data_IF_579963952679
#
_entry.id   IF_579963952679
#
_cell.length_a   1.000
_cell.length_b   1.000
_cell.length_c   1.000
_cell.angle_alpha   90.00
_cell.angle_beta   90.00
_cell.angle_gamma   90.00
#
_symmetry.space_group_name_H-M   'P 1'
#
loop_
_entity.id
_entity.type
_entity.pdbx_description
1 polymer ?
#
# COMPACT_ATOMS: atom_id res chain seq x y z
N UNK A 1 25.83 16.03 -30.06
CA UNK A 1 25.68 16.63 -28.93
C UNK A 1 24.67 17.75 -28.88
N UNK A 2 23.45 17.43 -28.04
CA UNK A 2 22.23 18.54 -27.84
C UNK A 2 21.80 18.17 -26.53
N UNK A 3 22.23 19.29 -25.89
CA UNK A 3 21.32 20.05 -24.47
C UNK A 3 20.20 20.67 -25.06
N UNK A 4 19.25 20.10 -23.82
CA UNK A 4 17.81 20.47 -23.54
C UNK A 4 17.97 20.61 -22.06
N UNK A 5 18.22 22.17 -21.63
CA UNK A 5 17.78 22.16 -19.69
C UNK A 5 16.65 21.64 -19.09
N UNK A 6 16.40 20.94 -18.29
CA UNK A 6 15.33 20.57 -17.15
C UNK A 6 14.85 19.52 -17.20
N UNK A 7 14.71 18.93 -16.20
CA UNK A 7 14.23 17.43 -16.13
C UNK A 7 14.92 16.37 -16.36
N UNK A 8 16.15 15.68 -16.31
CA UNK A 8 16.00 14.07 -16.91
C UNK A 8 14.91 13.12 -16.98
N UNK A 9 14.46 13.25 -18.11
CA UNK A 9 13.97 11.70 -18.28
C UNK A 9 14.22 10.74 -18.19
N UNK A 10 13.79 10.35 -17.29
CA UNK A 10 13.93 8.61 -17.56
C UNK A 10 13.93 7.98 -18.71
N UNK A 11 14.44 7.92 -19.59
CA UNK A 11 14.39 8.08 -21.20
C UNK A 11 13.67 6.59 -21.74
N UNK A 12 13.85 5.61 -20.88
CA UNK A 12 13.26 4.17 -20.88
C UNK A 12 11.81 4.60 -20.03
N UNK A 13 11.78 5.00 -19.02
CA UNK A 13 10.26 5.41 -18.59
C UNK A 13 9.43 5.71 -19.56
N UNK A 14 9.57 6.91 -20.10
CA UNK A 14 8.84 7.58 -20.82
C UNK A 14 8.63 6.86 -22.65
N UNK A 15 9.92 6.61 -22.99
CA UNK A 15 9.30 5.74 -23.93
C UNK A 15 9.05 4.60 -24.08
N UNK A 16 8.74 3.75 -23.06
CA UNK A 16 7.61 2.50 -22.37
C UNK A 16 5.87 3.20 -22.41
N UNK A 17 6.26 3.86 -21.56
CA UNK A 17 4.91 4.64 -22.02
C UNK A 17 4.45 5.14 -23.26
N UNK A 18 5.04 6.18 -23.76
CA UNK A 18 4.94 6.71 -25.52
C UNK A 18 4.32 5.55 -26.53
N UNK A 19 4.64 3.94 -25.88
CA UNK A 19 4.86 3.00 -26.75
C UNK A 19 2.97 2.84 -26.81
N UNK A 20 2.79 3.03 -25.48
CA UNK A 20 0.90 2.75 -25.23
C UNK A 20 0.00 3.85 -25.61
N UNK A 21 -0.19 3.31 -27.13
CA UNK A 21 -1.48 3.89 -27.71
C UNK A 21 -2.78 4.54 -27.20
N UNK A 22 -3.19 3.96 -25.89
CA UNK A 22 -4.02 4.10 -25.19
C UNK A 22 -3.86 5.29 -23.93
N UNK A 23 -2.82 6.05 -23.62
CA UNK A 23 -2.38 6.71 -23.48
C UNK A 23 -1.96 8.20 -23.58
N UNK A 24 -2.45 9.41 -23.53
CA UNK A 24 -2.52 10.57 -24.23
C UNK A 24 -1.01 11.24 -23.63
N UNK A 25 0.08 12.09 -23.88
CA UNK A 25 1.03 12.82 -24.01
C UNK A 25 0.58 13.42 -22.42
N UNK A 26 -0.23 13.66 -21.94
CA UNK A 26 -0.92 14.77 -20.95
C UNK A 26 -0.75 13.64 -19.98
N UNK A 27 -0.88 12.63 -19.73
CA UNK A 27 -1.30 11.24 -18.87
C UNK A 27 0.57 11.08 -18.82
N UNK A 28 0.96 10.69 -20.24
CA UNK A 28 2.40 10.35 -19.81
C UNK A 28 3.49 11.10 -19.00
N UNK A 29 2.94 12.33 -18.97
CA UNK A 29 3.86 13.38 -18.24
C UNK A 29 3.69 13.29 -16.56
N UNK A 30 2.12 13.15 -16.59
CA UNK A 30 1.37 12.96 -15.02
C UNK A 30 2.37 11.76 -14.70
N UNK A 31 2.18 10.94 -15.20
CA UNK A 31 2.89 9.08 -14.77
C UNK A 31 4.72 9.57 -14.20
N UNK A 32 4.97 10.00 -14.98
CA UNK A 32 6.67 10.28 -14.94
C UNK A 32 6.45 11.19 -13.56
N UNK A 33 5.93 12.26 -13.31
CA UNK A 33 5.78 13.09 -12.12
C UNK A 33 5.35 12.28 -11.00
N UNK A 34 4.44 11.03 -11.03
CA UNK A 34 4.08 9.94 -10.22
C UNK A 34 5.56 9.32 -9.80
N UNK A 35 5.96 8.79 -10.79
CA UNK A 35 7.34 7.81 -10.16
C UNK A 35 8.42 8.17 -9.95
N UNK A 36 8.47 10.24 -10.27
CA UNK A 36 9.41 10.85 -9.57
C UNK A 36 9.03 11.39 -7.83
N UNK A 37 7.74 10.90 -7.89
CA UNK A 37 7.09 11.52 -6.47
C UNK A 37 7.18 12.50 -6.53
N UNK A 38 6.90 13.39 -7.94
CA UNK A 38 6.64 14.95 -7.62
C UNK A 38 5.23 15.34 -7.43
N UNK A 39 4.56 16.07 -6.79
CA UNK A 39 3.32 16.04 -6.60
C UNK A 39 2.40 16.64 -7.62
N UNK A 40 1.45 16.44 -7.93
CA UNK A 40 0.59 16.00 -8.73
C UNK A 40 -1.31 16.92 -8.20
N UNK A 41 -2.38 17.76 -8.92
CA UNK A 41 -3.23 18.22 -8.37
C UNK A 41 -4.31 17.10 -8.14
N UNK A 42 -4.75 17.54 -7.32
CA UNK A 42 -5.82 16.49 -6.98
C UNK A 42 -6.91 15.83 -8.12
N UNK A 43 -7.41 16.46 -8.61
CA UNK A 43 -8.23 16.29 -10.08
C UNK A 43 -7.61 15.24 -11.11
N UNK A 44 -6.19 15.82 -11.39
CA UNK A 44 -5.35 14.90 -12.05
C UNK A 44 -4.94 13.48 -11.68
N UNK A 45 -4.93 13.56 -10.08
CA UNK A 45 -4.85 11.90 -9.37
C UNK A 45 -6.02 11.64 -9.42
N UNK A 46 -7.14 12.36 -9.24
CA UNK A 46 -8.24 11.55 -9.23
C UNK A 46 -8.45 10.73 -10.97
N UNK A 47 -8.48 11.52 -11.64
CA UNK A 47 -8.96 11.06 -12.85
C UNK A 47 -7.80 9.51 -13.64
N UNK A 48 -6.70 9.90 -12.66
CA UNK A 48 -5.38 8.71 -12.76
C UNK A 48 -5.83 7.71 -12.38
N UNK A 49 -6.47 7.70 -11.15
CA UNK A 49 -6.80 6.72 -9.86
C UNK A 49 -8.19 6.20 -10.60
N UNK A 50 -8.96 6.80 -11.48
CA UNK A 50 -10.37 6.33 -11.98
C UNK A 50 -10.58 5.36 -13.01
N UNK A 51 -9.19 5.73 -14.05
CA UNK A 51 -8.51 4.85 -14.94
C UNK A 51 -7.51 4.14 -14.35
N UNK A 52 -7.13 3.36 -13.27
CA UNK A 52 -6.60 2.57 -12.19
C UNK A 52 -4.77 2.69 -13.08
N UNK A 53 -4.46 3.77 -13.64
CA UNK A 53 -2.71 3.69 -14.13
C UNK A 53 -2.15 4.78 -12.56
N UNK A 54 -2.77 5.10 -11.34
CA UNK A 54 -2.15 4.82 -10.06
C UNK A 54 -2.82 4.87 -8.85
N UNK A 55 -2.00 4.04 -7.76
CA UNK A 55 -2.68 4.02 -6.58
C UNK A 55 -2.11 4.55 -5.34
N UNK A 56 -2.49 4.08 -4.62
CA UNK A 56 -2.12 5.19 -3.23
C UNK A 56 -3.37 6.28 -2.70
N UNK A 57 -2.08 7.36 -2.10
CA UNK A 57 -3.40 8.49 -1.75
C UNK A 57 -2.39 9.87 -1.43
N UNK A 58 -3.13 10.63 -1.56
CA UNK A 58 -2.70 12.00 -1.17
C UNK A 58 -1.10 11.88 0.30
N UNK A 59 -0.32 12.39 0.04
CA UNK A 59 0.79 12.99 -0.85
C UNK A 59 1.29 11.99 -1.61
N UNK A 60 1.22 10.18 -1.13
CA UNK A 60 2.03 9.12 -1.33
C UNK A 60 1.44 8.59 -2.78
N UNK A 61 1.78 8.68 -4.20
CA UNK A 61 1.09 8.42 -5.32
C UNK A 61 1.97 7.13 -5.72
N UNK A 62 1.76 5.96 -6.27
CA UNK A 62 2.58 5.66 -6.97
C UNK A 62 1.91 4.73 -8.07
N UNK A 63 2.13 4.60 -9.51
CA UNK A 63 1.71 3.70 -10.40
C UNK A 63 1.08 2.53 -10.40
N UNK A 64 0.30 2.43 -11.40
CA UNK A 64 -0.73 1.48 -11.16
C UNK A 64 -0.16 0.09 -11.36
N UNK A 65 -1.21 -1.07 -11.47
CA UNK A 65 -0.62 -2.56 -12.01
C UNK A 65 0.00 -2.37 -13.20
N UNK A 66 -0.78 -2.25 -14.32
CA UNK A 66 -0.32 -1.89 -15.77
C UNK A 66 0.58 -1.25 -15.94
N UNK A 67 0.56 -0.13 -15.63
CA UNK A 67 1.73 0.47 -15.72
C UNK A 67 3.12 0.27 -15.15
N UNK A 68 2.81 -0.12 -14.32
CA UNK A 68 4.38 -0.72 -13.44
C UNK A 68 5.06 -2.44 -14.13
N UNK A 69 3.73 -2.87 -15.13
CA UNK A 69 4.21 -4.10 -15.47
C UNK A 69 4.95 -3.92 -16.89
N UNK A 70 4.41 -2.44 -17.75
CA UNK A 70 4.80 -1.95 -19.00
C UNK A 70 6.37 -1.47 -18.50
N UNK A 71 6.51 -0.58 -17.49
CA UNK A 71 7.11 0.18 -17.27
C UNK A 71 8.71 -0.33 -16.53
N UNK A 72 8.81 -1.93 -16.38
CA UNK A 72 9.83 -3.10 -15.78
C UNK A 72 9.67 -2.61 -14.06
N UNK A 73 8.72 -1.62 -13.64
CA UNK A 73 8.61 -1.71 -11.91
C UNK A 73 7.81 -2.11 -11.52
N UNK A 74 7.77 -4.02 -11.69
CA UNK A 74 6.99 -4.80 -11.38
C UNK A 74 6.97 -4.95 -9.88
N UNK A 75 8.71 -5.08 -9.27
CA UNK A 75 9.54 -5.01 -7.92
C UNK A 75 9.09 -3.64 -7.02
N UNK A 76 8.85 -2.59 -7.72
CA UNK A 76 8.45 -1.32 -6.74
C UNK A 76 6.98 -1.38 -6.20
N UNK A 77 6.14 -2.19 -7.51
CA UNK A 77 4.54 -2.06 -7.71
C UNK A 77 4.10 -2.65 -6.33
N UNK A 78 5.32 -4.35 -6.03
CA UNK A 78 4.85 -4.90 -5.14
C UNK A 78 4.86 -4.65 -3.70
N UNK A 79 6.24 -3.58 -3.62
CA UNK A 79 6.73 -3.57 -2.64
C UNK A 79 5.44 -2.08 -2.32
N UNK A 80 5.26 -1.17 -3.19
CA UNK A 80 4.21 -0.17 -2.63
C UNK A 80 2.91 -0.84 -2.35
N UNK A 81 2.38 -1.83 -2.87
CA UNK A 81 1.21 -2.79 -2.64
C UNK A 81 1.24 -3.20 -1.94
N UNK A 82 2.79 -3.92 -1.07
CA UNK A 82 3.17 -4.72 -0.43
C UNK A 82 1.73 -5.15 0.59
N UNK A 83 1.50 -6.57 0.46
CA UNK A 83 0.39 -7.19 0.77
C UNK A 83 -1.07 -6.36 1.00
N UNK A 84 -2.22 -7.11 -0.08
CA UNK A 84 -3.06 -7.22 0.52
C UNK A 84 -3.87 -7.25 1.91
N UNK A 85 -4.76 -6.40 2.07
CA UNK A 85 -5.81 -6.21 3.48
C UNK A 85 -5.31 -7.80 4.05
N UNK A 86 -6.10 -8.82 3.37
CA UNK A 86 -6.29 -10.28 3.43
C UNK A 86 -4.77 -11.15 4.15
N UNK A 87 -3.93 -10.20 3.39
CA UNK A 87 -2.64 -11.22 3.81
C UNK A 87 -1.93 -10.90 5.12
N UNK A 88 -2.59 -9.43 5.58
CA UNK A 88 -2.22 -8.79 6.89
C UNK A 88 -3.46 -9.86 8.08
N UNK A 89 -4.35 -9.86 7.65
CA UNK A 89 -4.95 -10.57 8.69
C UNK A 89 -4.88 -11.80 8.61
N UNK A 90 -3.95 -12.59 8.01
CA UNK A 90 -3.81 -14.27 7.94
C UNK A 90 -2.95 -14.28 8.64
N UNK A 91 -1.61 -13.06 8.64
CA UNK A 91 -0.42 -13.17 9.27
C UNK A 91 -1.17 -13.04 10.61
N UNK A 92 -2.00 -12.37 11.10
CA UNK A 92 -2.30 -12.31 12.88
C UNK A 92 -3.07 -13.35 12.69
N UNK A 93 -3.67 -13.75 12.26
CA UNK A 93 -4.98 -15.05 12.85
C UNK A 93 -3.53 -15.91 12.91
N UNK A 94 -2.86 -16.24 12.19
CA UNK A 94 -1.74 -17.31 12.14
C UNK A 94 -1.03 -17.22 13.21
N UNK A 95 -0.79 -15.77 13.81
CA UNK A 95 0.57 -15.64 14.65
C UNK A 95 -0.58 -15.84 16.38
N UNK A 96 -1.61 -15.36 16.02
CA UNK A 96 -2.62 -15.84 17.55
C UNK A 96 -2.80 -16.94 17.21
N UNK A 97 -3.02 -18.29 16.44
CA UNK A 97 -3.36 -19.47 16.42
C UNK A 97 -2.16 -20.17 16.88
N UNK A 98 -1.03 -19.76 16.41
CA UNK A 98 0.61 -20.24 17.38
C UNK A 98 0.83 -19.95 18.22
N UNK A 99 0.53 -18.89 18.60
CA UNK A 99 1.34 -18.64 20.35
C UNK A 99 -0.35 -18.40 21.27
N UNK A 100 -1.72 -18.31 20.99
CA UNK A 100 -2.46 -18.24 21.63
C UNK A 100 -2.84 -17.45 22.00
N UNK A 101 -2.30 -15.79 22.36
CA UNK A 101 -2.59 -14.79 22.05
C UNK A 101 -1.79 -13.66 21.31
N UNK A 102 -1.76 -11.88 20.93
CA UNK A 102 -1.01 -11.06 20.56
C UNK A 102 -1.36 -9.88 21.03
N UNK A 103 -0.55 -9.73 21.65
CA UNK A 103 -0.74 -7.77 22.30
C UNK A 103 -0.22 -6.78 21.15
N UNK A 104 -0.56 -5.89 21.36
CA UNK A 104 -0.76 -4.80 20.69
C UNK A 104 0.74 -4.42 20.07
N UNK A 105 2.03 -4.91 21.23
CA UNK A 105 3.16 -4.72 20.44
C UNK A 105 3.65 -5.66 19.45
N UNK A 106 3.28 -7.02 20.07
CA UNK A 106 3.55 -7.76 19.50
C UNK A 106 3.37 -8.07 17.32
N UNK A 107 1.53 -7.54 17.55
CA UNK A 107 1.15 -7.05 15.96
C UNK A 107 2.47 -6.00 15.73
N UNK A 108 2.22 -5.26 15.88
CA UNK A 108 3.05 -3.48 15.56
C UNK A 108 4.55 -4.31 15.20
N UNK A 109 5.19 -5.01 15.95
CA UNK A 109 6.50 -5.74 15.37
C UNK A 109 6.21 -6.69 14.15
N UNK A 110 5.27 -7.63 14.36
CA UNK A 110 5.29 -8.49 13.00
C UNK A 110 5.02 -8.03 12.04
N UNK A 111 4.37 -6.76 11.63
CA UNK A 111 3.54 -5.81 10.69
C UNK A 111 4.89 -4.70 10.04
N UNK A 112 5.26 -4.13 11.25
CA UNK A 112 6.43 -2.81 11.28
C UNK A 112 7.27 -3.31 9.55
N UNK A 113 8.08 -4.23 9.83
CA UNK A 113 8.56 -4.29 8.86
C UNK A 113 8.14 -4.62 7.99
N UNK A 114 6.72 -5.08 7.12
CA UNK A 114 6.19 -5.81 5.77
C UNK A 114 5.42 -4.73 5.28
N UNK A 115 4.89 -3.99 6.19
CA UNK A 115 4.18 -2.62 5.61
C UNK A 115 5.22 -1.75 4.63
N UNK A 116 4.50 -1.14 3.69
CA UNK A 116 5.34 -0.50 2.97
C UNK A 116 5.87 0.82 3.48
N UNK A 117 6.97 0.94 2.59
CA UNK A 117 8.34 1.54 3.27
C UNK A 117 8.02 3.19 2.96
N UNK A 118 7.20 3.19 2.45
CA UNK A 118 6.65 5.33 1.76
C UNK A 118 5.67 5.06 3.66
N UNK A 119 5.10 4.11 4.25
CA UNK A 119 3.98 4.86 5.19
C UNK A 119 5.21 5.28 6.36
N UNK A 120 4.87 6.21 6.99
CA UNK A 120 5.52 7.21 8.24
C UNK A 120 5.18 6.32 9.52
N UNK A 121 5.57 6.52 10.91
CA UNK A 121 5.14 5.95 11.78
C UNK A 121 3.71 5.81 11.89
N UNK A 122 3.05 7.21 12.24
CA UNK A 122 1.59 7.03 12.57
C UNK A 122 0.66 6.32 11.12
N UNK A 123 1.34 6.53 10.44
CA UNK A 123 0.57 6.04 9.06
C UNK A 123 0.11 4.24 9.54
N UNK A 124 1.59 4.02 9.93
CA UNK A 124 1.49 2.06 9.63
C UNK A 124 0.94 2.27 11.31
N UNK A 125 0.73 2.77 12.31
CA UNK A 125 -0.09 2.69 13.39
C UNK A 125 -1.23 2.50 12.82
N UNK A 126 -1.75 3.74 12.24
CA UNK A 126 -3.10 3.54 12.41
C UNK A 126 -3.50 2.93 11.19
N UNK A 127 -2.82 2.27 9.93
CA UNK A 127 -2.80 0.87 9.64
C UNK A 127 -3.37 -0.47 10.42
N UNK A 128 -1.97 -0.47 11.13
CA UNK A 128 -2.54 -1.39 12.30
C UNK A 128 -3.44 -1.53 13.31
N UNK A 129 -3.81 -0.50 13.59
CA UNK A 129 -5.25 -0.17 14.42
C UNK A 129 -6.52 -0.69 13.18
N UNK A 130 -6.58 -0.09 12.50
CA UNK A 130 -7.84 -0.46 11.62
C UNK A 130 -7.73 -1.97 11.09
N UNK A 131 -6.14 -2.68 10.73
CA UNK A 131 -6.75 -4.38 10.77
C UNK A 131 -6.97 -4.99 11.67
N UNK A 132 -6.73 -4.59 12.93
CA UNK A 132 -7.68 -5.44 14.51
C UNK A 132 -8.75 -4.82 14.36
N UNK A 133 -8.83 -3.38 14.07
CA UNK A 133 -10.33 -3.36 14.09
C UNK A 133 -11.34 -3.94 13.46
N UNK A 134 -11.01 -4.31 12.14
CA UNK A 134 -12.10 -4.76 11.08
C UNK A 134 -12.03 -6.28 11.29
N UNK A 135 -10.84 -7.17 11.96
CA UNK A 135 -11.06 -8.19 12.63
C UNK A 135 -11.61 -8.20 13.40
N UNK A 136 -11.94 -7.73 15.02
CA UNK A 136 -12.41 -7.67 15.63
C UNK A 136 -13.91 -7.60 15.28
N UNK A 137 -13.79 -6.36 14.35
CA UNK A 137 -15.84 -6.04 13.72
C UNK A 137 -15.90 -7.39 13.43
N UNK A 138 -15.45 -8.35 12.26
CA UNK A 138 -15.53 -9.21 11.59
C UNK A 138 -15.93 -10.62 12.64
N UNK A 139 -15.73 -9.93 14.02
CA UNK A 139 -15.64 -11.86 15.08
C UNK A 139 -14.65 -12.31 14.53
N UNK A 140 -13.57 -11.82 14.18
CA UNK A 140 -12.58 -13.47 14.10
C UNK A 140 -11.34 -13.13 15.52
N UNK A 141 -11.40 -11.78 16.07
CA UNK A 141 -10.54 -11.68 17.27
C UNK A 141 -11.40 -10.91 18.61
N UNK A 142 -11.06 -11.55 19.37
CA UNK A 142 -11.89 -10.69 20.28
C UNK A 142 -10.71 -10.21 21.60
N UNK A 143 -10.64 -9.41 22.23
CA UNK A 143 -9.59 -9.10 23.48
C UNK A 143 -10.10 -9.38 24.70
N UNK A 144 -8.94 -10.11 25.15
CA UNK A 144 -9.22 -10.76 26.79
C UNK A 144 -8.54 -9.84 28.03
N UNK A 145 -7.83 -8.87 27.35
CA UNK A 145 -7.50 -7.96 28.17
C UNK A 145 -8.33 -6.73 28.30
N UNK A 146 -7.11 -5.70 28.69
CA UNK A 146 -8.00 -4.56 29.21
C UNK A 146 -7.57 -3.60 27.99
N UNK A 147 -8.54 -2.77 28.01
CA UNK A 147 -8.17 -1.38 26.55
C UNK A 147 -7.36 -0.52 26.81
N UNK A 148 -6.55 -0.77 27.74
CA UNK A 148 -5.09 0.20 27.55
C UNK A 148 -4.11 -1.11 27.53
N UNK A 149 -4.35 -2.26 27.86
CA UNK A 149 -2.88 -3.57 27.37
C UNK A 149 -4.11 -4.69 26.75
N UNK A 150 -4.42 -4.06 25.59
CA UNK A 150 -5.49 -5.39 25.17
C UNK A 150 -4.55 -6.80 24.32
N UNK A 151 -4.92 -7.74 24.81
CA UNK A 151 -4.54 -9.17 24.26
C UNK A 151 -5.48 -9.78 23.92
N UNK A 152 -5.22 -10.02 22.32
CA UNK A 152 -6.06 -9.97 21.13
C UNK A 152 -5.98 -11.75 20.84
N UNK A 153 -6.75 -12.70 20.98
CA UNK A 153 -7.11 -14.10 20.74
C UNK A 153 -8.40 -14.14 19.84
N UNK A 154 -8.17 -15.86 18.91
CA UNK A 154 -8.56 -16.08 18.12
C UNK A 154 -10.21 -16.24 18.83
N UNK A 155 -11.50 -15.77 18.29
CA UNK A 155 -12.59 -16.22 18.59
C UNK A 155 -12.95 -17.53 18.39
N UNK A 156 -13.23 -18.11 19.37
CA UNK A 156 -13.44 -19.35 19.51
C UNK A 156 -14.89 -19.59 18.62
N UNK A 157 -15.64 -20.52 17.86
CA UNK A 157 -16.60 -20.49 17.14
C UNK A 157 -17.30 -21.77 18.15
N UNK A 158 -16.75 -22.33 18.47
CA UNK A 158 -17.41 -23.82 19.99
C UNK A 158 -17.91 -23.27 21.03
N UNK A 159 -19.26 -23.34 21.19
CA UNK A 159 -20.23 -22.64 22.60
C UNK A 159 -21.67 -21.87 21.94
N UNK A 160 -22.61 -23.31 21.34
CA UNK A 160 -23.79 -23.04 21.11
C UNK A 160 -24.21 -24.54 21.91
#
# INVERSE_FOLDING_TARGET
MMYMYGQTIDENYSKLLIERRDLSLSKVTLLDKVQKKTPIFDDSADMLRKEKLIEGRKPNYFVGKEIAQATDKKAEYSKNKAFGKQQYFDWILKSIQEHGSLSRKDIDELLWNILPAWMNTDQKKNRIGNLIKELRKNGQIFNQGTDKNPEWILKNLEGI
#
